data_IF_550071848381
#
_entry.id   IF_550071848381
#
_cell.length_a   1.000
_cell.length_b   1.000
_cell.length_c   1.000
_cell.angle_alpha   90.00
_cell.angle_beta   90.00
_cell.angle_gamma   90.00
#
_symmetry.space_group_name_H-M   'P 1'
#
loop_
_entity.id
_entity.type
_entity.pdbx_description
1 polymer ?
#
# COMPACT_ATOMS: atom_id res chain seq x y z
N UNK A 1 -42.97 -21.00 -22.34
CA UNK A 1 -42.35 -19.68 -22.18
C UNK A 1 -41.80 -19.90 -21.32
N UNK A 2 -41.07 -19.41 -20.44
CA UNK A 2 -39.93 -19.12 -19.54
C UNK A 2 -40.88 -18.86 -18.10
N UNK A 3 -41.82 -17.29 -18.49
CA UNK A 3 -42.56 -16.71 -17.30
C UNK A 3 -43.58 -17.81 -16.89
N UNK A 4 -44.44 -18.72 -18.13
CA UNK A 4 -45.10 -19.32 -17.32
C UNK A 4 -44.69 -20.82 -15.97
N UNK A 5 -44.00 -20.88 -16.80
CA UNK A 5 -43.07 -21.66 -16.23
C UNK A 5 -42.82 -21.58 -14.38
N UNK A 6 -42.07 -20.19 -14.74
CA UNK A 6 -42.10 -19.20 -13.38
C UNK A 6 -43.36 -18.92 -12.38
N UNK A 7 -44.32 -18.59 -13.29
CA UNK A 7 -45.69 -18.02 -12.13
C UNK A 7 -46.20 -19.28 -11.71
N UNK A 8 -45.98 -20.43 -12.54
CA UNK A 8 -46.55 -21.78 -11.56
C UNK A 8 -45.72 -22.48 -10.97
N UNK A 9 -44.61 -21.87 -10.57
CA UNK A 9 -43.47 -22.08 -9.71
C UNK A 9 -43.93 -21.43 -8.69
N UNK A 10 -43.93 -20.22 -8.72
CA UNK A 10 -44.51 -18.93 -7.41
C UNK A 10 -45.91 -18.74 -7.59
N UNK A 11 -46.74 -19.37 -7.62
CA UNK A 11 -48.00 -18.71 -7.79
C UNK A 11 -48.85 -19.79 -6.04
N UNK A 12 -48.11 -20.60 -5.56
CA UNK A 12 -48.90 -21.12 -4.55
C UNK A 12 -47.68 -20.63 -3.54
N UNK A 13 -47.05 -19.94 -3.43
CA UNK A 13 -46.39 -19.42 -2.75
C UNK A 13 -46.72 -18.53 -1.37
N UNK A 14 -46.98 -19.22 -0.07
CA UNK A 14 -47.59 -19.21 0.90
C UNK A 14 -47.44 -17.09 1.33
N UNK A 15 -48.37 -16.27 1.77
CA UNK A 15 -47.80 -14.96 2.33
C UNK A 15 -46.75 -15.42 3.16
N UNK A 16 -46.72 -16.27 4.56
CA UNK A 16 -45.65 -16.50 5.10
C UNK A 16 -44.18 -16.86 4.81
N UNK A 17 -44.18 -17.65 3.78
CA UNK A 17 -42.97 -17.61 2.53
C UNK A 17 -42.65 -16.50 2.44
N UNK A 18 -42.97 -15.39 1.70
CA UNK A 18 -42.96 -14.43 1.22
C UNK A 18 -42.02 -13.70 2.33
N UNK A 19 -43.10 -13.25 3.80
CA UNK A 19 -42.62 -12.79 4.85
C UNK A 19 -41.64 -13.04 5.45
N UNK A 20 -41.11 -14.32 5.52
CA UNK A 20 -39.82 -15.26 5.59
C UNK A 20 -38.66 -15.02 4.73
N UNK A 21 -39.22 -14.88 3.40
CA UNK A 21 -38.03 -14.97 2.46
C UNK A 21 -38.01 -13.20 2.22
N UNK A 22 -38.49 -12.16 2.54
CA UNK A 22 -38.44 -10.60 3.13
C UNK A 22 -37.10 -10.23 4.07
N UNK A 23 -38.19 -11.09 5.37
CA UNK A 23 -36.72 -11.19 6.74
C UNK A 23 -35.53 -11.95 6.14
N UNK A 24 -35.35 -12.69 5.47
CA UNK A 24 -33.96 -13.11 4.94
C UNK A 24 -33.38 -11.92 4.27
N UNK A 25 -33.75 -11.60 3.42
CA UNK A 25 -33.37 -10.86 2.12
C UNK A 25 -32.92 -9.68 2.97
N UNK A 26 -33.66 -9.25 3.69
CA UNK A 26 -33.54 -7.54 4.79
C UNK A 26 -31.90 -8.25 5.80
N UNK A 27 -32.13 -9.41 6.53
CA UNK A 27 -30.67 -9.85 7.08
C UNK A 27 -29.66 -9.85 6.45
N UNK A 28 -29.64 -10.67 5.16
CA UNK A 28 -28.52 -10.33 4.35
C UNK A 28 -28.24 -9.24 3.85
N UNK A 29 -29.01 -8.55 3.44
CA UNK A 29 -28.68 -7.03 3.10
C UNK A 29 -28.02 -6.07 4.54
N UNK A 30 -28.54 -6.02 5.57
CA UNK A 30 -28.09 -6.04 6.84
C UNK A 30 -26.66 -6.44 7.29
N UNK A 31 -26.46 -7.28 6.84
CA UNK A 31 -24.90 -8.43 6.98
C UNK A 31 -24.13 -7.59 6.02
N UNK A 32 -24.98 -7.81 4.74
CA UNK A 32 -23.53 -6.71 3.47
C UNK A 32 -23.22 -5.73 3.95
N UNK A 33 -24.07 -4.62 4.15
CA UNK A 33 -23.56 -3.26 4.83
C UNK A 33 -22.72 -3.36 5.69
N UNK A 34 -23.40 -3.96 6.30
CA UNK A 34 -22.33 -3.92 7.77
C UNK A 34 -20.76 -4.69 7.97
N UNK A 35 -20.82 -5.39 6.81
CA UNK A 35 -19.65 -6.09 6.70
C UNK A 35 -19.02 -5.18 5.68
N UNK A 36 -19.38 -4.07 5.00
CA UNK A 36 -18.84 -3.19 4.11
C UNK A 36 -18.35 -1.95 4.69
N UNK A 37 -18.27 -1.98 6.05
CA UNK A 37 -17.44 -1.65 7.09
C UNK A 37 -17.81 0.10 6.71
N UNK A 38 -16.51 0.96 7.24
CA UNK A 38 -17.14 2.83 6.99
C UNK A 38 -16.61 3.51 6.29
N UNK A 39 -17.31 3.69 6.04
CA UNK A 39 -16.96 4.57 4.28
C UNK A 39 -16.25 6.16 4.79
N UNK A 40 -15.42 6.67 3.93
CA UNK A 40 -14.73 7.70 4.31
C UNK A 40 -15.51 9.38 4.08
N UNK A 41 -15.24 10.40 5.18
CA UNK A 41 -16.13 10.96 5.37
C UNK A 41 -15.46 11.96 4.73
N UNK A 42 -14.54 12.24 4.92
CA UNK A 42 -13.33 13.30 4.43
C UNK A 42 -13.31 13.70 3.23
N UNK A 43 -13.35 14.74 2.53
CA UNK A 43 -12.84 15.14 1.09
C UNK A 43 -11.72 16.52 1.14
N UNK A 44 -10.84 15.65 0.71
CA UNK A 44 -9.57 16.98 0.31
C UNK A 44 -9.72 17.11 -1.43
N UNK A 45 -9.74 18.52 -1.03
CA UNK A 45 -9.14 18.80 -2.97
C UNK A 45 -7.67 18.19 -3.05
N UNK A 46 -7.60 18.01 -4.61
CA UNK A 46 -6.63 17.42 -5.33
C UNK A 46 -7.11 18.21 -6.62
N UNK A 47 -7.43 18.96 -6.85
CA UNK A 47 -7.29 20.26 -8.50
C UNK A 47 -6.09 20.53 -8.13
N UNK A 48 -5.14 19.89 -9.29
CA UNK A 48 -3.80 20.56 -9.58
C UNK A 48 -2.58 19.53 -9.15
N UNK A 49 -3.38 18.38 -8.01
CA UNK A 49 -2.53 17.78 -7.15
C UNK A 49 -1.80 16.55 -8.33
N UNK A 50 -0.77 15.78 -7.98
CA UNK A 50 -1.07 14.63 -8.69
C UNK A 50 -0.58 13.15 -7.61
N UNK A 51 -1.35 12.28 -8.03
CA UNK A 51 -1.04 11.06 -7.27
C UNK A 51 -0.37 9.75 -8.51
N UNK A 52 0.77 9.53 -7.93
CA UNK A 52 1.39 8.01 -8.33
C UNK A 52 0.53 7.21 -7.82
N UNK A 53 0.20 6.07 -8.87
CA UNK A 53 -0.53 4.79 -8.37
C UNK A 53 0.47 3.52 -8.41
N UNK A 54 1.47 2.90 -7.58
CA UNK A 54 2.10 2.40 -8.34
C UNK A 54 1.72 0.96 -7.91
N UNK A 55 0.60 -0.34 -8.45
CA UNK A 55 0.25 -1.35 -8.10
C UNK A 55 -0.17 -1.93 -9.98
N UNK A 56 -0.15 -3.50 -9.40
CA UNK A 56 -0.86 -3.87 -10.63
C UNK A 56 -2.54 -3.94 -10.84
N UNK A 57 -2.56 -4.34 -11.87
CA UNK A 57 -4.25 -3.93 -12.44
C UNK A 57 -5.26 -4.74 -11.73
N UNK A 58 -5.49 -4.61 -10.74
CA UNK A 58 -6.55 -5.33 -10.05
C UNK A 58 -7.56 -5.15 -9.56
N UNK A 59 -8.99 -5.03 -9.20
CA UNK A 59 -10.22 -4.86 -9.32
C UNK A 59 -10.25 -3.59 -7.88
N UNK A 60 -9.58 -3.62 -6.88
CA UNK A 60 -9.26 -2.38 -6.05
C UNK A 60 -8.62 -1.27 -6.37
N UNK A 61 -7.53 -1.65 -7.35
CA UNK A 61 -6.75 -0.31 -8.01
C UNK A 61 -7.94 0.26 -8.87
N UNK A 62 -8.10 -0.54 -9.62
CA UNK A 62 -9.00 -0.12 -10.97
C UNK A 62 -10.07 0.89 -10.11
N UNK A 63 -10.64 0.17 -9.46
CA UNK A 63 -11.74 0.93 -8.45
C UNK A 63 -11.66 2.09 -7.75
N UNK A 64 -9.79 2.20 -7.43
CA UNK A 64 -10.05 3.48 -6.39
C UNK A 64 -9.27 4.00 -7.74
N UNK A 65 -8.65 4.32 -8.72
CA UNK A 65 -8.24 5.13 -10.18
C UNK A 65 -10.38 5.62 -10.59
N UNK A 66 -10.61 4.66 -10.61
CA UNK A 66 -12.62 5.35 -10.75
C UNK A 66 -13.18 5.96 -9.98
N UNK A 67 -12.78 5.64 -8.72
CA UNK A 67 -13.15 6.80 -7.53
C UNK A 67 -12.39 8.06 -7.49
N UNK A 68 -11.31 8.06 -7.57
CA UNK A 68 -10.64 9.29 -7.96
C UNK A 68 -10.54 9.66 -8.62
N UNK A 69 -10.62 9.92 -9.58
CA UNK A 69 -11.72 10.28 -10.83
C UNK A 69 -13.18 10.90 -11.02
N UNK A 70 -13.88 10.21 -10.19
CA UNK A 70 -15.00 11.04 -9.76
C UNK A 70 -15.46 12.02 -8.88
N UNK A 71 -14.72 12.34 -8.02
CA UNK A 71 -14.20 13.42 -7.35
C UNK A 71 -14.45 14.78 -7.92
N UNK A 72 -15.26 15.25 -7.05
CA UNK A 72 -15.38 17.21 -7.57
C UNK A 72 -14.38 18.00 -8.19
N UNK A 73 -12.94 17.28 -7.49
CA UNK A 73 -11.52 18.50 -7.61
C UNK A 73 -11.24 16.79 -8.23
N UNK A 74 -10.38 16.45 -9.22
CA UNK A 74 -9.84 15.22 -9.66
C UNK A 74 -8.22 15.20 -9.37
N UNK A 75 -7.40 14.69 -8.76
CA UNK A 75 -6.06 14.28 -9.46
C UNK A 75 -6.08 14.04 -10.46
N UNK A 76 -4.35 14.97 -11.14
CA UNK A 76 -4.35 13.84 -12.00
C UNK A 76 -3.21 12.78 -11.77
N UNK A 77 -3.59 11.57 -12.35
CA UNK A 77 -3.55 9.89 -11.97
C UNK A 77 -2.15 9.67 -13.03
N UNK A 78 -1.01 8.95 -12.47
CA UNK A 78 -0.25 8.32 -13.25
C UNK A 78 -0.14 6.83 -12.57
N UNK A 79 -0.82 5.59 -13.33
CA UNK A 79 -0.72 4.64 -13.32
C UNK A 79 0.86 3.72 -13.74
N UNK A 80 1.18 3.34 -12.39
CA UNK A 80 2.47 2.57 -12.74
C UNK A 80 2.41 1.11 -12.67
N UNK A 81 1.75 0.31 -13.51
CA UNK A 81 1.40 -1.14 -13.46
C UNK A 81 2.89 -1.88 -13.39
N UNK A 82 3.33 -3.11 -12.75
CA UNK A 82 4.62 -3.45 -13.02
C UNK A 82 4.36 -4.70 -13.62
N UNK A 83 4.03 -4.19 -15.01
CA UNK A 83 4.21 -5.00 -16.48
C UNK A 83 4.89 -4.48 -17.81
N UNK A 84 6.21 -5.13 -18.17
CA UNK A 84 6.76 -4.65 -19.07
C UNK A 84 6.11 -3.81 -20.36
N UNK A 85 6.67 -3.12 -21.14
CA UNK A 85 6.12 -2.61 -21.75
C UNK A 85 6.11 -3.69 -23.33
N UNK A 86 5.03 -3.91 -24.25
CA UNK A 86 4.25 -2.91 -24.50
C UNK A 86 2.92 -3.43 -23.08
N UNK A 87 2.41 -2.45 -22.98
CA UNK A 87 0.79 -3.08 -22.05
C UNK A 87 -0.06 -3.76 -22.92
N UNK A 88 -0.81 -4.25 -22.08
CA UNK A 88 -2.08 -5.21 -22.92
C UNK A 88 -3.17 -4.31 -23.35
N UNK A 89 -3.76 -4.73 -24.42
CA UNK A 89 -4.72 -4.13 -24.93
C UNK A 89 -5.90 -3.76 -24.17
N UNK A 90 -6.06 -5.07 -23.17
CA UNK A 90 -7.77 -5.41 -21.67
C UNK A 90 -7.33 -4.12 -21.76
N UNK A 91 -5.70 -3.85 -20.51
CA UNK A 91 -6.23 -2.90 -19.48
C UNK A 91 -6.26 -1.23 -19.92
N UNK A 92 -5.56 -1.17 -21.52
CA UNK A 92 -5.58 0.12 -22.06
C UNK A 92 -7.54 0.73 -22.28
N UNK A 93 -8.05 -0.33 -22.80
CA UNK A 93 -9.40 -0.66 -23.34
C UNK A 93 -10.13 -0.09 -22.11
N UNK A 94 -10.13 -0.99 -20.46
CA UNK A 94 -10.41 -0.64 -19.22
C UNK A 94 -9.97 0.39 -18.70
N UNK A 95 -9.22 1.04 -18.73
CA UNK A 95 -8.88 2.60 -18.20
C UNK A 95 -9.63 3.56 -19.38
N UNK A 96 -9.31 3.39 -20.50
CA UNK A 96 -9.87 4.20 -21.61
C UNK A 96 -11.78 4.30 -21.03
N UNK A 97 -11.96 3.22 -20.85
CA UNK A 97 -13.92 3.22 -20.33
C UNK A 97 -14.28 3.86 -19.58
N UNK A 98 -12.72 3.98 -18.56
CA UNK A 98 -12.89 4.78 -17.05
C UNK A 98 -13.05 5.60 -17.46
N UNK A 99 -12.11 6.51 -17.86
CA UNK A 99 -11.52 8.23 -18.59
C UNK A 99 -13.37 8.66 -19.41
N UNK A 100 -13.77 8.00 -20.35
CA UNK A 100 -14.86 8.08 -20.83
C UNK A 100 -15.84 8.17 -19.84
N UNK A 101 -16.03 7.11 -18.78
CA UNK A 101 -17.14 7.29 -17.48
C UNK A 101 -17.18 8.44 -17.22
N UNK A 102 -15.77 9.34 -17.30
CA UNK A 102 -15.76 10.51 -16.24
C UNK A 102 -15.81 12.16 -16.80
N UNK A 103 -16.55 11.61 -18.45
CA UNK A 103 -16.61 12.86 -19.17
C UNK A 103 -17.19 13.96 -18.87
N UNK A 104 -17.93 14.15 -17.82
CA UNK A 104 -18.38 15.04 -17.37
C UNK A 104 -17.67 16.41 -16.33
N UNK A 105 -16.08 15.98 -15.93
CA UNK A 105 -14.69 16.33 -15.47
C UNK A 105 -13.96 16.29 -16.45
N UNK A 106 -13.45 17.38 -17.48
CA UNK A 106 -12.51 18.07 -18.26
C UNK A 106 -11.03 17.61 -17.33
N UNK A 107 -11.13 18.26 -16.03
CA UNK A 107 -9.63 18.32 -15.35
C UNK A 107 -9.01 16.87 -15.24
N UNK A 108 -10.35 16.02 -14.86
CA UNK A 108 -9.62 14.55 -14.47
C UNK A 108 -8.71 13.73 -15.97
N UNK A 109 -7.48 13.66 -15.45
CA UNK A 109 -5.95 13.14 -16.22
C UNK A 109 -5.51 11.98 -15.88
N UNK A 110 -5.71 10.66 -16.83
CA UNK A 110 -5.31 9.29 -16.26
C UNK A 110 -4.17 8.98 -17.59
N UNK A 111 -2.87 9.01 -16.96
CA UNK A 111 -1.97 8.82 -17.67
C UNK A 111 -1.20 7.07 -17.06
N UNK A 112 -1.23 6.02 -17.78
CA UNK A 112 -0.31 5.08 -17.72
C UNK A 112 1.08 4.67 -17.97
N UNK A 113 1.81 4.72 -16.92
CA UNK A 113 3.34 4.08 -18.19
C UNK A 113 3.65 2.94 -17.45
N UNK A 114 4.23 1.48 -18.18
CA UNK A 114 5.01 0.72 -17.64
C UNK A 114 6.20 0.76 -16.63
N UNK A 115 6.04 -0.12 -15.54
CA UNK A 115 6.85 -0.19 -14.90
C UNK A 115 7.54 -0.97 -13.65
N UNK A 116 7.62 -2.14 -14.99
CA UNK A 116 8.27 -3.78 -14.45
C UNK A 116 9.08 -3.37 -13.42
N UNK A 117 9.27 -4.54 -12.92
CA UNK A 117 9.59 -4.84 -11.41
C UNK A 117 11.50 -5.35 -11.72
N UNK A 118 12.51 -4.03 -11.95
CA UNK A 118 13.49 -4.89 -12.23
C UNK A 118 14.42 -2.64 -12.39
N UNK A 119 15.76 -3.03 -11.64
CA UNK A 119 16.34 -2.00 -11.19
C UNK A 119 16.39 -0.99 -12.66
N UNK A 120 16.64 -1.21 -13.83
CA UNK A 120 16.40 -0.98 -15.09
C UNK A 120 15.79 0.07 -14.83
N UNK A 121 14.31 -0.25 -14.92
CA UNK A 121 13.12 0.49 -15.41
C UNK A 121 12.97 1.42 -14.17
N UNK A 122 13.18 1.38 -13.19
CA UNK A 122 12.80 2.09 -11.97
C UNK A 122 14.18 3.28 -12.48
N UNK A 123 15.27 3.17 -12.54
CA UNK A 123 15.99 4.34 -12.87
C UNK A 123 16.11 4.53 -14.19
N UNK A 124 15.25 4.23 -15.16
CA UNK A 124 15.11 4.35 -16.24
C UNK A 124 13.68 5.38 -16.36
N UNK A 125 13.09 5.21 -15.32
CA UNK A 125 11.22 6.13 -15.07
C UNK A 125 11.92 7.10 -13.97
N UNK A 126 13.26 6.91 -13.27
CA UNK A 126 13.48 7.95 -12.51
C UNK A 126 14.18 9.07 -13.31
N UNK A 127 15.02 8.67 -14.24
CA UNK A 127 15.78 9.35 -15.00
C UNK A 127 14.56 10.41 -15.95
N UNK A 128 13.95 9.67 -16.46
CA UNK A 128 12.68 10.69 -17.43
C UNK A 128 11.68 11.27 -16.60
N UNK A 129 11.81 11.04 -15.35
CA UNK A 129 11.30 11.80 -14.42
C UNK A 129 11.85 13.16 -14.06
N UNK A 130 13.06 13.04 -13.97
CA UNK A 130 13.86 14.27 -13.28
C UNK A 130 14.40 14.98 -14.65
N UNK A 131 14.60 14.40 -16.10
CA UNK A 131 14.71 15.12 -17.76
C UNK A 131 13.55 16.13 -17.98
N UNK A 132 12.52 16.07 -17.15
CA UNK A 132 11.34 16.76 -17.68
C UNK A 132 11.73 18.02 -17.90
N UNK A 133 11.87 18.98 -18.88
CA UNK A 133 12.03 20.49 -19.32
C UNK A 133 11.28 21.16 -18.18
N UNK A 134 12.05 21.93 -17.92
CA UNK A 134 11.60 22.94 -16.37
C UNK A 134 10.53 24.26 -17.10
N UNK A 135 10.75 24.27 -18.30
CA UNK A 135 9.45 25.34 -19.26
C UNK A 135 8.48 24.51 -18.45
N UNK A 136 7.89 22.94 -19.21
CA UNK A 136 6.63 22.53 -18.55
C UNK A 136 6.25 22.13 -17.15
N UNK A 137 7.30 22.06 -15.98
CA UNK A 137 7.28 21.57 -14.99
C UNK A 137 7.12 22.53 -13.75
N UNK A 138 7.98 24.04 -14.15
CA UNK A 138 8.39 24.70 -13.38
C UNK A 138 9.73 24.59 -12.42
N UNK A 139 10.60 25.61 -12.17
CA UNK A 139 11.31 25.53 -11.28
C UNK A 139 11.75 24.23 -10.30
N UNK A 140 10.14 24.07 -9.43
CA UNK A 140 10.44 22.55 -8.45
C UNK A 140 10.28 21.53 -9.19
N UNK A 141 10.55 21.13 -10.84
CA UNK A 141 10.15 19.75 -10.86
C UNK A 141 8.57 19.17 -10.72
N UNK A 142 9.03 17.91 -11.37
CA UNK A 142 7.16 17.11 -11.74
C UNK A 142 6.57 17.13 -9.99
N UNK A 143 5.61 17.61 -9.44
CA UNK A 143 5.00 17.94 -8.46
C UNK A 143 4.06 16.26 -8.17
N UNK A 144 4.47 15.80 -6.86
CA UNK A 144 3.79 14.79 -6.22
C UNK A 144 3.31 14.98 -5.00
N UNK A 145 1.89 14.75 -5.20
CA UNK A 145 1.22 14.78 -3.60
C UNK A 145 1.20 13.44 -2.81
N UNK A 146 0.74 12.50 -3.82
CA UNK A 146 1.00 11.42 -2.97
C UNK A 146 1.06 10.00 -3.64
N UNK A 147 1.81 9.13 -3.62
CA UNK A 147 2.26 7.97 -3.99
C UNK A 147 1.43 6.58 -3.41
N UNK A 148 0.85 5.90 -3.95
CA UNK A 148 -0.08 4.20 -3.79
C UNK A 148 0.87 3.33 -3.76
N UNK A 149 1.57 3.06 -3.00
CA UNK A 149 2.40 1.33 -3.40
C UNK A 149 1.13 0.35 -2.86
N UNK A 150 0.74 0.09 -4.11
CA UNK A 150 -0.29 -1.07 -4.15
C UNK A 150 -0.35 -2.68 -4.48
N UNK A 151 1.14 -2.53 -4.56
CA UNK A 151 1.51 -4.00 -4.79
C UNK A 151 2.11 -5.05 -3.29
N UNK A 152 1.66 -6.25 -2.98
CA UNK A 152 2.24 -6.86 -2.03
C UNK A 152 1.38 -7.16 -0.47
N UNK A 153 0.02 -6.74 -0.33
CA UNK A 153 -1.08 -7.17 0.40
C UNK A 153 -1.46 -8.46 -0.10
N UNK A 154 -1.76 -8.45 -1.64
CA UNK A 154 -2.13 -9.91 -1.99
C UNK A 154 -1.69 -10.99 -1.99
N UNK A 155 -2.44 -12.16 -1.26
CA UNK A 155 -2.26 -13.31 -1.26
C UNK A 155 -2.10 -14.36 -2.59
N UNK A 156 -0.96 -14.64 -2.80
CA UNK A 156 -0.41 -14.90 -3.75
C UNK A 156 -0.55 -16.38 -3.85
N UNK A 157 -1.30 -17.12 -4.81
CA UNK A 157 -1.41 -18.29 -5.11
C UNK A 157 -0.01 -19.66 -5.06
N UNK A 158 -0.04 -21.12 -4.56
CA UNK A 158 0.77 -21.96 -4.53
C UNK A 158 2.30 -21.48 -5.24
N UNK A 159 2.64 -21.20 -4.88
CA UNK A 159 4.68 -20.99 -5.84
C UNK A 159 4.40 -22.08 -6.65
N UNK A 160 3.95 -23.43 -6.08
CA UNK A 160 4.11 -24.91 -7.43
C UNK A 160 3.01 -24.58 -8.39
N UNK A 161 2.03 -23.65 -8.43
CA UNK A 161 1.12 -23.67 -9.85
C UNK A 161 1.57 -22.19 -10.36
N UNK A 162 1.66 -21.26 -9.49
CA UNK A 162 2.64 -20.37 -10.08
C UNK A 162 3.57 -20.14 -11.06
N UNK A 163 4.62 -21.53 -10.49
CA UNK A 163 5.86 -22.03 -11.25
C UNK A 163 4.63 -22.03 -12.60
N UNK A 164 3.99 -23.35 -12.42
CA UNK A 164 3.51 -23.92 -13.81
C UNK A 164 2.84 -23.57 -14.75
N UNK A 165 2.36 -22.24 -14.00
CA UNK A 165 1.52 -21.13 -14.89
C UNK A 165 2.54 -20.00 -15.71
N UNK A 166 4.11 -19.92 -15.34
CA UNK A 166 5.01 -19.10 -15.20
C UNK A 166 5.99 -19.80 -16.57
N UNK A 167 5.68 -21.07 -15.98
CA UNK A 167 7.10 -22.08 -16.88
C UNK A 167 6.09 -22.34 -18.34
N UNK A 168 4.80 -21.68 -18.82
CA UNK A 168 4.47 -21.67 -19.98
C UNK A 168 4.06 -20.68 -20.68
N UNK A 169 4.49 -18.91 -19.70
CA UNK A 169 4.08 -18.12 -20.32
C UNK A 169 5.51 -17.69 -20.20
N UNK A 170 6.48 -17.95 -19.81
CA UNK A 170 8.26 -16.99 -19.80
C UNK A 170 9.10 -17.48 -19.98
N UNK A 171 9.38 -18.19 -21.60
CA UNK A 171 10.48 -18.67 -21.81
C UNK A 171 11.49 -17.53 -22.41
N UNK A 172 11.34 -16.27 -22.43
CA UNK A 172 12.25 -15.08 -23.35
C UNK A 172 12.61 -13.88 -22.31
N UNK A 173 12.45 -14.03 -21.28
CA UNK A 173 13.18 -13.06 -20.29
C UNK A 173 13.98 -13.37 -19.17
N UNK A 174 15.32 -12.69 -19.19
CA UNK A 174 16.29 -13.31 -19.02
C UNK A 174 16.77 -12.44 -17.34
N UNK A 175 15.58 -11.58 -16.95
CA UNK A 175 15.98 -10.37 -16.06
C UNK A 175 15.46 -11.47 -14.51
N UNK A 176 16.25 -11.21 -13.32
CA UNK A 176 15.99 -11.68 -11.78
C UNK A 176 14.66 -10.49 -11.89
N UNK A 177 13.65 -10.49 -11.73
CA UNK A 177 12.62 -9.80 -11.03
C UNK A 177 13.16 -9.71 -9.22
N UNK A 178 12.69 -8.41 -9.26
CA UNK A 178 13.40 -8.34 -7.55
C UNK A 178 12.27 -8.39 -6.88
N UNK A 179 12.03 -8.66 -5.34
CA UNK A 179 10.85 -9.19 -4.48
C UNK A 179 10.35 -7.45 -4.79
N UNK A 180 8.78 -7.42 -3.86
CA UNK A 180 8.31 -6.29 -4.00
C UNK A 180 8.96 -5.34 -3.08
N UNK A 181 9.57 -5.80 -1.69
CA UNK A 181 10.15 -4.76 -0.71
C UNK A 181 11.66 -4.56 -1.33
N UNK A 182 11.92 -4.91 -2.25
CA UNK A 182 13.40 -4.13 -3.16
C UNK A 182 13.01 -3.41 -4.02
N UNK A 183 11.63 -3.78 -5.07
CA UNK A 183 11.82 -2.58 -5.62
C UNK A 183 10.88 -1.44 -5.13
N UNK A 184 9.80 -1.70 -4.28
CA UNK A 184 9.19 -0.15 -3.58
C UNK A 184 9.94 0.39 -2.99
N UNK A 185 11.11 -0.11 -1.85
CA UNK A 185 12.23 0.42 -1.67
C UNK A 185 12.98 1.32 -2.57
N UNK A 186 13.03 0.53 -3.37
CA UNK A 186 14.23 1.26 -4.48
C UNK A 186 13.62 2.09 -5.91
N UNK A 187 12.55 2.47 -5.43
CA UNK A 187 11.28 3.53 -6.04
C UNK A 187 11.29 4.76 -5.19
N UNK A 188 10.86 4.41 -3.81
CA UNK A 188 10.88 5.37 -2.52
C UNK A 188 12.04 6.44 -2.61
N UNK A 189 13.38 5.54 -2.15
CA UNK A 189 14.84 5.96 -2.71
C UNK A 189 15.41 6.54 -3.73
N UNK A 190 15.25 6.22 -4.77
CA UNK A 190 15.47 6.38 -6.12
C UNK A 190 14.41 8.10 -6.72
N UNK A 191 12.83 7.92 -5.57
CA UNK A 191 12.06 9.14 -6.19
C UNK A 191 12.72 10.45 -5.43
N UNK A 192 13.17 9.86 -3.88
CA UNK A 192 13.12 10.83 -2.44
C UNK A 192 13.97 12.04 -2.86
N UNK A 193 14.79 12.63 -3.64
CA UNK A 193 15.60 13.86 -3.53
C UNK A 193 14.67 14.87 -4.55
N UNK A 194 13.46 13.92 -5.45
CA UNK A 194 12.84 15.01 -5.70
C UNK A 194 11.61 15.29 -4.96
N UNK A 195 11.07 14.18 -4.20
CA UNK A 195 9.66 14.35 -2.87
C UNK A 195 10.60 15.66 -1.54
N UNK A 196 12.26 15.40 -1.48
CA UNK A 196 12.44 16.71 -0.43
C UNK A 196 12.99 17.70 -1.31
N UNK A 197 11.83 17.88 -2.71
CA UNK A 197 12.43 19.55 -3.19
C UNK A 197 11.43 20.30 -2.79
N UNK A 198 10.09 19.10 -2.70
CA UNK A 198 8.71 19.88 -2.26
C UNK A 198 9.15 21.12 -1.32
N UNK A 199 8.13 22.04 -1.39
CA UNK A 199 8.21 23.38 -0.18
C UNK A 199 7.30 22.20 0.79
N UNK A 200 8.16 22.77 2.42
CA UNK A 200 7.54 22.31 3.17
C UNK A 200 6.15 22.68 3.85
N UNK A 201 4.83 23.65 3.33
CA UNK A 201 4.19 23.66 3.48
C UNK A 201 2.85 22.07 3.07
N UNK A 202 3.77 21.49 2.29
CA UNK A 202 3.25 20.57 1.34
C UNK A 202 2.96 19.12 2.13
N UNK A 203 1.92 18.72 2.74
CA UNK A 203 1.84 16.99 3.20
C UNK A 203 1.74 16.26 1.56
N UNK A 204 2.59 15.55 1.67
CA UNK A 204 2.90 14.14 0.57
C UNK A 204 2.55 13.17 1.54
N UNK A 205 2.01 12.07 0.76
CA UNK A 205 1.48 10.94 1.22
C UNK A 205 2.29 10.17 0.37
N UNK A 206 2.82 9.20 1.22
CA UNK A 206 3.35 7.81 1.10
C UNK A 206 2.31 6.56 1.62
N UNK A 207 1.43 5.88 0.84
CA UNK A 207 0.28 5.26 1.24
C UNK A 207 1.07 3.79 0.73
N UNK A 208 0.95 3.05 1.76
CA UNK A 208 1.06 1.79 1.58
C UNK A 208 0.29 0.22 2.10
N UNK A 209 -0.40 -0.62 1.10
CA UNK A 209 -1.28 -1.26 1.33
C UNK A 209 -0.57 -2.87 2.11
N UNK A 210 -1.61 -3.09 2.67
CA UNK A 210 -0.60 -4.31 3.79
C UNK A 210 -2.12 -5.21 3.83
N UNK A 211 -1.70 -6.66 3.66
CA UNK A 211 -2.87 -7.38 3.55
C UNK A 211 -3.29 -7.77 5.56
N UNK A 212 -4.31 -8.20 5.71
CA UNK A 212 -5.33 -8.32 6.44
C UNK A 212 -4.69 -9.69 7.13
N UNK A 213 -3.38 -10.40 6.54
CA UNK A 213 -3.09 -11.26 7.33
C UNK A 213 -2.13 -11.51 7.89
N UNK A 214 -1.41 -10.40 8.25
CA UNK A 214 -0.65 -9.67 8.92
C UNK A 214 -0.47 -10.70 10.79
N UNK A 215 -1.76 -10.49 10.93
CA UNK A 215 -1.75 -11.02 12.33
C UNK A 215 -1.53 -12.56 12.25
N UNK A 216 -1.73 -13.76 11.18
CA UNK A 216 -1.73 -15.10 11.34
C UNK A 216 0.02 -15.34 11.26
N UNK A 217 0.88 -14.06 11.00
CA UNK A 217 2.48 -14.21 10.88
C UNK A 217 3.26 -14.08 12.04
N UNK A 218 2.45 -13.45 13.57
CA UNK A 218 2.89 -12.71 14.49
C UNK A 218 3.19 -13.57 15.72
N UNK A 219 2.51 -14.72 15.39
CA UNK A 219 3.70 -15.98 15.97
C UNK A 219 5.19 -16.19 15.96
N UNK A 220 5.26 -15.89 14.77
CA UNK A 220 6.47 -16.20 13.79
C UNK A 220 7.49 -15.04 14.47
N UNK A 221 7.36 -14.03 14.96
CA UNK A 221 7.90 -12.94 15.35
C UNK A 221 8.19 -13.34 17.12
N UNK A 222 7.43 -13.72 17.77
CA UNK A 222 7.22 -14.22 18.65
C UNK A 222 7.97 -15.51 19.02
N UNK A 223 9.28 -16.41 17.83
CA UNK A 223 9.72 -17.47 18.03
C UNK A 223 8.85 -18.82 18.15
N UNK A 224 7.62 -18.96 17.51
CA UNK A 224 7.07 -19.98 17.88
C UNK A 224 6.38 -20.51 16.42
N UNK A 225 6.87 -22.06 16.15
CA UNK A 225 6.76 -22.56 15.11
C UNK A 225 5.61 -22.18 14.12
N UNK A 226 5.88 -21.39 13.11
CA UNK A 226 5.34 -20.29 12.29
C UNK A 226 4.85 -21.17 11.10
N UNK A 227 3.41 -21.66 10.74
CA UNK A 227 3.00 -22.61 9.19
C UNK A 227 4.00 -22.13 7.87
N UNK A 228 3.83 -22.78 6.87
CA UNK A 228 4.52 -22.17 5.97
C UNK A 228 3.24 -22.09 4.79
N UNK A 229 2.45 -21.72 5.30
CA UNK A 229 1.15 -21.45 4.18
C UNK A 229 1.16 -19.96 3.71
N UNK A 230 0.40 -20.12 2.11
CA UNK A 230 0.59 -18.72 1.53
C UNK A 230 -0.05 -17.63 2.36
N UNK A 231 -0.79 -17.98 3.69
CA UNK A 231 -1.63 -16.87 4.48
C UNK A 231 -0.44 -16.10 4.99
N UNK A 232 0.41 -17.00 5.63
CA UNK A 232 1.21 -16.95 6.79
C UNK A 232 2.46 -16.35 5.80
N UNK A 233 3.08 -16.32 4.92
CA UNK A 233 4.40 -16.09 4.38
C UNK A 233 3.53 -14.49 3.79
N UNK A 234 2.18 -14.37 3.09
CA UNK A 234 1.83 -13.18 3.19
C UNK A 234 1.91 -12.18 4.03
N UNK A 235 2.08 -12.97 5.17
CA UNK A 235 1.32 -12.20 6.52
C UNK A 235 2.96 -11.89 7.28
N UNK A 236 3.97 -12.41 6.62
CA UNK A 236 5.48 -12.22 7.08
C UNK A 236 5.69 -11.00 6.17
N UNK A 237 5.48 -11.14 4.81
CA UNK A 237 5.57 -9.87 4.22
C UNK A 237 5.28 -8.34 4.43
N UNK A 238 3.54 -8.69 5.40
CA UNK A 238 3.00 -7.73 5.63
C UNK A 238 3.70 -7.02 6.84
N UNK A 239 4.10 -7.71 8.07
CA UNK A 239 4.76 -7.85 8.73
C UNK A 239 5.97 -6.92 8.44
N UNK A 240 6.75 -6.93 7.75
CA UNK A 240 8.08 -6.70 7.40
C UNK A 240 8.23 -5.12 6.74
N UNK A 241 6.95 -5.11 6.13
CA UNK A 241 6.25 -3.55 5.90
C UNK A 241 6.05 -2.47 6.71
N UNK A 242 4.87 -3.12 7.68
CA UNK A 242 4.86 -2.42 8.51
C UNK A 242 6.15 -2.04 9.36
N UNK A 243 7.18 -2.78 9.52
CA UNK A 243 8.11 -2.35 10.22
C UNK A 243 9.36 -1.51 9.80
N UNK A 244 9.12 -1.81 8.29
CA UNK A 244 9.91 -0.83 7.43
C UNK A 244 9.72 0.35 6.98
N UNK A 245 8.13 1.12 6.69
CA UNK A 245 7.69 1.65 6.53
C UNK A 245 7.31 2.93 8.17
N UNK A 246 7.33 1.95 9.61
CA UNK A 246 8.04 2.37 10.47
C UNK A 246 9.71 3.23 10.62
N UNK A 247 9.95 2.87 10.12
CA UNK A 247 11.38 2.97 9.98
C UNK A 247 12.16 4.06 9.16
N UNK A 248 10.86 3.61 8.14
CA UNK A 248 11.07 4.89 6.67
C UNK A 248 10.96 6.08 7.49
N UNK A 249 9.31 6.44 7.97
CA UNK A 249 9.08 7.32 8.55
C UNK A 249 10.30 7.96 9.52
N UNK A 250 10.69 7.20 10.38
CA UNK A 250 11.88 7.80 11.19
C UNK A 250 12.91 8.48 10.61
N UNK A 251 13.52 8.45 9.07
CA UNK A 251 14.64 8.16 8.38
C UNK A 251 13.78 10.23 7.78
N UNK A 252 12.42 9.85 7.55
CA UNK A 252 11.87 11.09 6.88
C UNK A 252 12.27 12.13 7.86
N UNK A 253 12.16 12.26 8.46
CA UNK A 253 11.69 12.82 9.88
C UNK A 253 12.88 13.14 10.19
N UNK A 254 14.03 12.51 10.54
CA UNK A 254 15.71 12.83 10.41
C UNK A 254 16.65 13.55 9.77
N UNK A 255 15.74 13.24 8.32
CA UNK A 255 15.92 14.15 7.27
C UNK A 255 15.56 15.71 7.35
N UNK A 256 14.54 16.17 7.63
CA UNK A 256 13.44 17.11 8.12
C UNK A 256 13.87 17.40 9.34
N UNK A 257 14.25 17.34 10.54
CA UNK A 257 15.35 17.85 11.71
C UNK A 257 16.51 18.92 10.94
N UNK A 258 17.42 17.48 10.57
CA UNK A 258 18.56 17.94 9.80
C UNK A 258 18.51 19.33 9.19
N UNK A 259 17.44 19.33 8.07
CA UNK A 259 17.57 20.53 7.23
C UNK A 259 16.87 21.77 7.62
N UNK A 260 15.93 21.36 9.18
CA UNK A 260 15.87 22.67 10.04
C UNK A 260 17.16 22.93 11.28
N UNK A 261 18.02 22.27 11.22
CA UNK A 261 19.17 22.80 11.34
C UNK A 261 19.03 22.15 13.48
N UNK A 262 17.56 21.42 13.89
CA UNK A 262 17.55 20.94 15.04
C UNK A 262 17.96 19.81 15.61
N UNK A 263 19.27 19.15 15.08
CA UNK A 263 19.59 18.54 16.02
C UNK A 263 20.77 18.40 16.90
N UNK A 264 20.52 18.10 18.24
CA UNK A 264 21.30 18.13 19.41
C UNK A 264 22.20 17.18 19.37
N UNK A 265 23.45 17.94 19.43
CA UNK A 265 24.53 16.61 20.21
C UNK A 265 24.44 16.49 21.39
N UNK A 266 24.12 15.08 21.32
CA UNK A 266 24.20 14.63 22.37
C UNK A 266 25.23 13.59 23.12
N UNK A 267 25.88 13.96 24.34
CA UNK A 267 26.88 13.12 25.13
C UNK A 267 26.94 11.33 24.65
N UNK A 268 27.56 10.67 24.04
CA UNK A 268 27.24 9.42 24.65
C UNK A 268 27.52 9.08 25.94
N UNK A 269 26.28 8.62 26.18
CA UNK A 269 26.54 8.06 27.88
C UNK A 269 27.39 6.29 28.08
N UNK A 270 28.59 6.64 28.43
CA UNK A 270 29.49 5.55 28.30
C UNK A 270 28.65 4.41 29.60
N UNK A 271 28.64 3.43 28.77
CA UNK A 271 29.40 1.81 29.86
C UNK A 271 30.46 1.13 28.41
N UNK A 272 31.51 1.76 28.53
CA UNK A 272 32.44 0.91 28.47
C UNK A 272 33.69 1.65 28.72
N UNK A 273 34.08 1.23 30.02
CA UNK A 273 35.52 1.23 30.50
C UNK A 273 36.47 0.59 29.81
N UNK A 274 37.36 1.37 28.45
CA UNK A 274 38.48 1.64 27.48
C UNK A 274 39.27 2.50 27.35
N UNK A 275 40.29 2.73 27.89
CA UNK A 275 41.53 3.85 27.76
C UNK A 275 42.02 3.96 26.46
N UNK A 276 41.49 4.52 25.78
CA UNK A 276 42.22 4.97 24.32
C UNK A 276 41.72 6.56 23.67
N UNK A 277 42.33 7.52 23.32
CA UNK A 277 42.31 8.87 23.24
C UNK A 277 41.01 9.27 23.01
N UNK A 278 40.30 9.89 23.35
CA UNK A 278 38.80 10.81 23.09
C UNK A 278 38.80 11.48 21.32
N UNK A 279 38.48 10.58 20.57
CA UNK A 279 37.44 11.49 19.68
C UNK A 279 36.14 11.52 19.83
N UNK A 280 35.34 12.71 19.98
CA UNK A 280 34.41 12.40 19.84
C UNK A 280 32.89 11.68 19.61
N UNK A 281 32.68 10.73 19.93
CA UNK A 281 31.32 9.93 19.11
C UNK A 281 30.54 10.63 19.88
N UNK A 282 30.25 12.22 19.44
CA UNK A 282 28.73 12.86 20.31
C UNK A 282 27.56 12.34 18.87
N UNK A 283 26.28 11.25 19.56
CA UNK A 283 25.51 10.71 18.99
C UNK A 283 24.51 11.92 18.92
N UNK A 284 24.43 11.94 17.90
CA UNK A 284 23.09 13.43 17.16
C UNK A 284 21.75 12.85 17.55
N UNK A 285 21.58 13.09 18.55
CA UNK A 285 19.80 12.81 18.73
C UNK A 285 18.51 13.99 18.22
N UNK A 286 18.08 13.42 17.37
CA UNK A 286 16.77 14.13 16.44
C UNK A 286 16.13 14.45 18.21
N UNK A 287 15.61 15.99 17.49
CA UNK A 287 14.42 16.66 18.22
C UNK A 287 12.86 15.82 17.55
N UNK A 288 12.24 15.20 18.79
CA UNK A 288 11.49 14.41 18.72
C UNK A 288 10.03 14.93 18.04
N UNK A 289 10.12 16.66 18.44
CA UNK A 289 8.93 17.83 18.19
C UNK A 289 8.86 18.03 16.82
N UNK A 290 10.22 17.67 15.73
CA UNK A 290 10.12 17.95 14.25
C UNK A 290 10.16 16.56 13.66
N UNK A 291 8.22 16.68 12.67
CA UNK A 291 7.78 15.99 11.72
C UNK A 291 8.00 16.53 10.31
N UNK A 292 8.34 15.41 9.89
CA UNK A 292 8.36 15.44 8.19
C UNK A 292 7.33 16.13 7.43
N UNK A 293 7.00 16.95 6.79
CA UNK A 293 5.99 17.18 6.17
C UNK A 293 5.46 15.59 5.07
N UNK A 294 6.31 14.99 4.66
CA UNK A 294 6.31 13.40 4.01
C UNK A 294 5.75 12.61 5.12
N UNK A 295 4.68 11.87 4.89
CA UNK A 295 4.16 11.41 5.97
C UNK A 295 3.80 9.57 4.83
N UNK A 296 5.11 8.77 5.54
CA UNK A 296 4.27 7.31 5.47
C UNK A 296 3.46 6.39 6.05
N UNK A 297 2.34 6.09 5.60
CA UNK A 297 0.65 5.87 5.90
C UNK A 297 0.86 4.09 5.36
N UNK A 298 0.18 3.32 6.50
CA UNK A 298 0.23 1.57 6.22
C UNK A 298 -0.91 1.62 6.09
N UNK A 299 -1.65 1.25 5.14
CA UNK A 299 -2.99 0.42 5.09
C UNK A 299 -3.58 -0.85 5.26
N UNK A 300 -4.33 -1.37 6.16
CA UNK A 300 -4.60 -2.55 6.32
C UNK A 300 -5.68 -2.46 5.42
N UNK A 301 -5.65 -3.55 4.40
CA UNK A 301 -6.60 -3.45 3.48
C UNK A 301 -7.82 -4.55 4.20
N UNK A 302 -8.98 -4.65 4.16
CA UNK A 302 -9.96 -5.74 3.40
C UNK A 302 -9.95 -7.03 2.96
N UNK A 303 -10.72 -8.01 3.27
CA UNK A 303 -10.80 -9.34 3.23
C UNK A 303 -11.34 -9.56 1.73
N UNK A 304 -10.37 -8.85 0.42
CA UNK A 304 -10.72 -8.86 -0.72
C UNK A 304 -10.76 -10.27 -1.36
N UNK A 305 -11.61 -10.70 -2.52
CA UNK A 305 -12.32 -11.43 -3.10
C UNK A 305 -11.44 -12.31 -3.68
N UNK A 306 -10.88 -11.24 -4.72
CA UNK A 306 -9.97 -11.81 -5.84
C UNK A 306 -8.26 -11.56 -5.75
N UNK A 307 -8.07 -10.95 -4.26
CA UNK A 307 -6.53 -10.66 -3.83
C UNK A 307 -6.00 -11.09 -2.89
N UNK A 308 -7.39 -11.49 -2.22
CA UNK A 308 -7.02 -12.24 -0.43
C UNK A 308 -7.44 -13.62 -0.59
N UNK A 309 -9.27 -13.84 -0.81
CA UNK A 309 -9.80 -14.74 -0.58
C UNK A 309 -9.42 -15.96 -1.46
N UNK A 310 -9.63 -15.46 -3.16
CA UNK A 310 -8.97 -16.73 -4.07
C UNK A 310 -7.64 -16.97 -3.42
N UNK A 311 -6.69 -15.92 -3.39
CA UNK A 311 -5.32 -16.67 -3.07
C UNK A 311 -5.35 -17.57 -2.09
N UNK A 312 -5.75 -17.46 -0.82
CA UNK A 312 -5.50 -18.14 0.49
C UNK A 312 -6.91 -19.98 -0.03
N UNK A 313 -8.00 -19.77 -0.79
CA UNK A 313 -8.47 -20.88 -0.80
C UNK A 313 -7.87 -21.70 -1.96
N UNK A 314 -7.78 -21.22 -3.23
CA UNK A 314 -7.47 -22.14 -4.46
C UNK A 314 -5.53 -22.44 -4.65
N UNK A 315 -5.69 -23.43 -3.64
CA UNK A 315 -4.83 -24.16 -3.67
C UNK A 315 -4.85 -25.80 -4.44
N UNK A 316 -6.16 -26.28 -4.08
CA UNK A 316 -6.02 -27.47 -4.25
C UNK A 316 -7.05 -27.56 -5.23
N UNK A 317 -7.17 -28.78 -6.14
CA UNK A 317 -8.54 -29.11 -7.45
C UNK A 317 -10.12 -29.19 -6.54
N UNK A 318 -9.95 -29.67 -5.25
CA UNK A 318 -11.20 -29.78 -4.70
C UNK A 318 -11.42 -28.43 -4.31
N UNK A 319 -10.36 -27.48 -3.71
CA UNK A 319 -10.61 -25.87 -3.35
C UNK A 319 -10.88 -25.09 -4.44
N UNK A 320 -10.89 -25.20 -5.51
CA UNK A 320 -11.64 -24.58 -6.71
C UNK A 320 -12.61 -24.93 -6.94
N UNK A 321 -13.29 -26.31 -6.77
CA UNK A 321 -14.33 -26.58 -7.12
C UNK A 321 -15.40 -26.00 -5.66
N UNK A 322 -14.76 -25.90 -4.41
CA UNK A 322 -15.67 -25.50 -3.33
C UNK A 322 -15.57 -24.09 -3.39
N UNK A 323 -14.59 -23.67 -4.15
CA UNK A 323 -14.38 -21.86 -4.29
C UNK A 323 -15.56 -21.55 -5.67
N UNK A 324 -16.08 -22.07 -6.52
CA UNK A 324 -17.53 -22.26 -7.13
C UNK A 324 -18.89 -22.38 -6.42
N UNK A 325 -18.50 -22.96 -5.49
CA UNK A 325 -19.85 -23.66 -5.07
C UNK A 325 -20.10 -22.89 -3.88
N UNK A 326 -18.97 -22.11 -3.08
CA UNK A 326 -19.41 -21.04 -2.08
C UNK A 326 -19.29 -19.86 -2.79
N UNK A 327 -18.94 -19.37 -3.98
CA UNK A 327 -18.92 -18.43 -4.48
C UNK A 327 -20.16 -17.38 -4.05
N UNK A 328 -21.54 -17.77 -4.15
CA UNK A 328 -22.75 -16.37 -3.74
C UNK A 328 -22.37 -16.32 -2.85
N UNK A 329 -22.44 -17.32 -1.56
CA UNK A 329 -21.65 -16.99 -0.03
C UNK A 329 -20.68 -16.03 -0.10
N UNK A 330 -19.37 -16.54 -0.47
CA UNK A 330 -18.46 -15.37 -0.30
C UNK A 330 -18.74 -13.94 -1.00
N UNK A 331 -19.71 -13.64 -2.18
CA UNK A 331 -20.07 -12.58 -2.75
C UNK A 331 -20.75 -11.82 -1.59
N UNK A 332 -21.42 -12.65 -0.70
CA UNK A 332 -22.18 -12.29 0.75
C UNK A 332 -21.05 -11.44 1.55
N UNK A 333 -20.55 -12.63 2.17
CA UNK A 333 -19.90 -12.38 3.01
C UNK A 333 -18.79 -11.28 3.17
N UNK A 334 -17.89 -10.77 1.60
CA UNK A 334 -17.12 -10.37 1.37
C UNK A 334 -17.58 -9.00 0.91
N UNK A 335 -16.56 -7.69 1.74
CA UNK A 335 -16.62 -6.79 1.19
C UNK A 335 -16.34 -6.46 -0.48
N UNK A 336 -17.48 -5.29 -1.19
CA UNK A 336 -16.60 -4.68 -2.26
C UNK A 336 -15.88 -4.26 -2.90
N UNK A 337 -15.08 -3.94 -3.78
CA UNK A 337 -14.12 -3.29 -3.97
C UNK A 337 -13.58 -1.70 -4.09
N UNK A 338 -15.57 -1.21 -3.87
CA UNK A 338 -15.80 0.01 -3.81
C UNK A 338 -15.59 0.15 -2.00
N UNK A 339 -16.02 -0.96 -1.63
CA UNK A 339 -16.07 -0.53 0.08
C UNK A 339 -14.49 -0.85 0.82
N UNK A 340 -13.77 -1.52 0.07
CA UNK A 340 -12.30 -1.90 0.37
C UNK A 340 -11.24 -0.36 0.55
N UNK A 341 -11.58 0.26 -0.97
CA UNK A 341 -11.04 1.25 -1.18
C UNK A 341 -11.21 2.51 0.04
N UNK A 342 -12.08 2.43 0.49
CA UNK A 342 -12.75 3.70 1.33
C UNK A 342 -11.70 3.96 2.22
N UNK A 343 -10.60 2.86 2.97
CA UNK A 343 -9.88 3.02 3.62
C UNK A 343 -8.43 3.58 3.01
N UNK A 344 -8.05 3.18 1.48
CA UNK A 344 -7.42 4.54 0.90
C UNK A 344 -7.21 6.05 1.03
N UNK A 345 -8.73 5.72 0.39
CA UNK A 345 -9.18 7.29 0.28
C UNK A 345 -9.01 7.94 1.60
N UNK A 346 -9.44 7.49 3.04
CA UNK A 346 -9.04 7.92 4.11
C UNK A 346 -7.76 7.70 4.22
N UNK A 347 -6.55 7.46 4.24
CA UNK A 347 -5.82 7.81 3.81
C UNK A 347 -4.84 8.79 3.51
N UNK A 348 -5.24 8.68 2.11
CA UNK A 348 -5.20 9.59 0.68
C UNK A 348 -5.94 11.62 1.98
N UNK A 349 -7.42 11.56 2.06
CA UNK A 349 -7.93 12.92 2.62
C UNK A 349 -8.07 13.07 3.89
N UNK A 350 -8.04 12.07 4.71
CA UNK A 350 -7.87 12.35 5.99
C UNK A 350 -7.32 13.87 6.58
N UNK A 351 -7.42 14.55 7.64
CA UNK A 351 -6.15 15.70 8.27
C UNK A 351 -5.68 15.05 8.40
N UNK A 352 -4.68 15.59 8.60
CA UNK A 352 -3.40 15.44 9.27
C UNK A 352 -2.83 16.12 10.72
N UNK A 353 -2.66 15.14 11.63
CA UNK A 353 -2.73 15.21 12.98
C UNK A 353 -1.06 15.78 13.41
N UNK A 354 -1.56 17.31 14.09
CA UNK A 354 -0.34 17.80 14.59
C UNK A 354 -0.50 17.67 16.11
N UNK A 355 0.50 17.90 16.62
CA UNK A 355 1.15 18.42 18.15
C UNK A 355 0.40 17.29 19.60
N UNK A 356 -0.31 17.42 20.12
CA UNK A 356 -0.26 17.25 21.21
C UNK A 356 -1.40 15.46 21.24
N UNK A 357 -1.96 15.87 20.29
CA UNK A 357 -2.98 14.78 19.97
C UNK A 357 -2.41 13.64 19.61
N UNK A 358 -1.06 13.71 19.15
CA UNK A 358 0.04 12.07 18.45
C UNK A 358 0.23 11.41 20.06
N UNK A 359 0.59 12.21 20.72
CA UNK A 359 1.29 11.41 22.24
C UNK A 359 0.19 10.60 23.23
N UNK A 360 -1.21 10.74 22.86
CA UNK A 360 -2.35 10.13 23.41
C UNK A 360 -1.93 8.15 23.50
N UNK A 361 -1.70 8.17 24.66
CA UNK A 361 -1.47 6.36 24.60
C UNK A 361 -1.93 5.21 23.63
N UNK A 362 -1.01 4.66 22.62
CA UNK A 362 -1.34 4.02 21.76
C UNK A 362 -2.48 2.70 22.38
N UNK A 363 -2.54 2.21 23.35
CA UNK A 363 -3.31 1.25 23.65
C UNK A 363 -4.24 1.75 25.21
N UNK A 364 -5.56 1.39 25.22
CA UNK A 364 -6.51 1.90 25.87
C UNK A 364 -5.99 0.78 27.51
N UNK A 365 -4.71 0.95 27.89
CA UNK A 365 -4.80 0.81 29.36
C UNK A 365 -4.84 2.04 30.18
N UNK A 366 -4.92 3.20 29.97
CA UNK A 366 -5.14 4.19 31.16
C UNK A 366 -6.97 4.57 31.27
N UNK A 367 -7.39 4.04 31.94
CA UNK A 367 -9.20 4.60 32.12
C UNK A 367 -8.85 6.02 32.30
N UNK A 368 -7.79 7.07 32.94
CA UNK A 368 -8.09 8.29 32.55
C UNK A 368 -7.95 8.83 31.05
N UNK A 369 -7.73 7.89 30.18
CA UNK A 369 -7.95 8.93 28.66
C UNK A 369 -9.52 8.58 28.52
N UNK A 370 -10.19 9.93 27.83
CA UNK A 370 -11.59 9.88 27.67
C UNK A 370 -11.28 9.09 26.46
N UNK A 371 -13.10 8.74 26.20
CA UNK A 371 -13.33 8.03 24.87
C UNK A 371 -13.38 9.26 23.71
N UNK A 372 -13.38 10.33 24.04
CA UNK A 372 -13.88 11.35 22.48
C UNK A 372 -12.15 11.87 22.10
N UNK A 373 -10.96 11.22 22.62
CA UNK A 373 -9.85 11.73 22.82
C UNK A 373 -9.20 11.05 21.69
N UNK A 374 -9.53 9.50 22.12
CA UNK A 374 -9.59 8.20 21.26
C UNK A 374 -9.92 8.81 19.84
N UNK A 375 -11.52 8.96 19.51
CA UNK A 375 -12.07 9.10 18.61
C UNK A 375 -11.77 10.17 17.64
N UNK A 376 -11.37 11.55 18.40
CA UNK A 376 -10.31 12.43 17.90
C UNK A 376 -9.20 12.03 16.89
N UNK A 377 -8.23 11.16 17.68
CA UNK A 377 -7.41 10.82 17.06
C UNK A 377 -7.21 9.90 16.27
N UNK A 378 -8.32 9.05 16.11
CA UNK A 378 -8.99 7.39 14.95
C UNK A 378 -9.25 8.76 13.74
N UNK A 379 -9.65 9.76 13.84
CA UNK A 379 -10.26 10.38 12.74
C UNK A 379 -9.10 11.19 11.76
N UNK A 380 -7.80 11.60 12.43
CA UNK A 380 -7.19 12.25 11.46
C UNK A 380 -5.85 10.87 11.42
N UNK A 381 -4.59 11.56 10.91
CA UNK A 381 -3.72 10.74 10.38
C UNK A 381 -2.05 11.08 10.54
N UNK A 382 -1.02 10.47 10.93
CA UNK A 382 0.20 10.93 11.24
C UNK A 382 1.11 9.90 10.53
N UNK A 383 2.39 10.44 10.30
CA UNK A 383 3.43 9.89 9.75
C UNK A 383 3.60 8.64 10.63
N UNK A 384 3.90 7.64 9.83
CA UNK A 384 4.00 5.75 10.81
C UNK A 384 2.33 5.17 11.14
N UNK A 385 1.43 5.90 10.96
CA UNK A 385 0.25 5.35 10.98
C UNK A 385 0.12 4.41 10.34
N UNK A 386 -1.35 3.30 10.95
CA UNK A 386 -1.49 2.62 10.28
C UNK A 386 -3.14 2.56 10.32
N UNK A 387 -3.68 2.63 9.21
CA UNK A 387 -5.25 2.82 8.94
C UNK A 387 -6.21 1.17 8.67
N UNK A 388 -7.04 1.36 9.29
CA UNK A 388 -8.17 0.63 8.81
C UNK A 388 -9.11 0.82 8.78
N UNK A 389 -10.43 0.56 8.13
CA UNK A 389 -11.79 0.32 8.29
C UNK A 389 -11.81 2.19 8.49
N UNK A 390 -11.72 2.87 7.80
CA UNK A 390 -11.71 4.11 7.82
C UNK A 390 -11.46 5.12 9.12
N UNK A 391 -10.00 4.09 9.82
CA UNK A 391 -9.69 4.62 11.39
C UNK A 391 -8.01 4.35 11.35
N UNK A 392 -7.47 5.04 12.19
CA UNK A 392 -5.96 4.76 12.49
C UNK A 392 -6.00 3.83 14.11
N UNK A 393 -5.28 2.25 13.64
CA UNK A 393 -5.49 1.59 14.65
C UNK A 393 -3.84 1.58 15.16
N UNK A 394 -3.85 0.77 16.24
CA UNK A 394 -3.24 0.65 17.34
C UNK A 394 -2.41 -0.74 17.16
N UNK A 395 -1.08 -0.83 16.76
CA UNK A 395 -0.67 -2.01 16.34
C UNK A 395 -0.35 -2.79 17.77
N UNK A 396 -0.20 -4.45 17.61
CA UNK A 396 0.73 -5.10 18.61
C UNK A 396 2.36 -4.08 19.32
N UNK A 397 2.80 -4.03 20.69
CA UNK A 397 4.02 -3.42 20.56
C UNK A 397 4.74 -4.30 20.29
N UNK A 398 5.05 -5.47 20.18
CA UNK A 398 5.82 -6.21 19.24
C UNK A 398 6.69 -5.36 18.10
N UNK A 399 5.59 -5.47 17.41
CA UNK A 399 5.68 -4.25 15.93
C UNK A 399 6.10 -2.63 16.15
N UNK A 400 6.04 -2.38 17.30
CA UNK A 400 6.57 -1.07 17.85
C UNK A 400 8.05 -1.01 18.31
N UNK A 401 8.77 -2.01 18.17
CA UNK A 401 10.40 -2.04 18.66
C UNK A 401 10.96 -1.40 17.26
N UNK A 402 11.59 -0.41 17.92
CA UNK A 402 12.86 0.65 16.75
C UNK A 402 14.23 -0.19 16.51
N UNK A 403 14.41 -1.35 17.16
CA UNK A 403 15.80 -1.91 16.41
C UNK A 403 15.82 -3.15 15.59
N UNK A 404 14.44 -3.69 16.11
CA UNK A 404 13.84 -4.53 15.10
C UNK A 404 13.75 -4.19 13.35
N UNK A 405 12.62 -2.69 13.76
CA UNK A 405 12.59 -1.82 11.94
C UNK A 405 13.56 -1.59 11.90
N UNK A 406 14.68 -1.04 12.70
CA UNK A 406 15.53 -0.78 11.96
C UNK A 406 16.80 -2.15 11.51
N UNK A 407 16.85 -2.81 11.83
CA UNK A 407 17.39 -4.64 11.22
C UNK A 407 16.95 -4.69 9.90
N UNK A 408 15.83 -4.72 10.27
CA UNK A 408 14.85 -5.23 8.89
C UNK A 408 15.48 -4.19 7.45
N UNK A 409 14.88 -2.65 7.57
CA UNK A 409 15.36 -1.68 7.32
C UNK A 409 17.09 -1.51 6.66
N UNK A 410 17.99 -1.73 7.69
CA UNK A 410 19.33 -2.25 7.29
C UNK A 410 19.67 -3.29 6.46
N UNK A 411 18.81 -4.03 6.27
CA UNK A 411 18.83 -5.72 5.46
C UNK A 411 18.58 -5.04 4.22
N UNK A 412 17.18 -4.41 4.27
CA UNK A 412 16.85 -4.34 2.60
C UNK A 412 17.52 -3.44 2.28
N UNK A 413 18.04 -2.83 2.69
CA UNK A 413 19.16 -1.62 2.26
C UNK A 413 20.23 -2.47 1.67
N UNK A 414 20.90 -3.43 2.23
CA UNK A 414 22.15 -3.76 1.64
C UNK A 414 21.43 -4.61 0.77
N UNK A 415 20.60 -5.86 0.68
CA UNK A 415 20.03 -6.40 -0.49
C UNK A 415 19.74 -5.84 -1.59
N UNK A 416 19.13 -4.45 -1.65
CA UNK A 416 19.11 -3.31 -2.88
C UNK A 416 20.56 -3.00 -3.47
N UNK A 417 21.34 -2.84 -2.62
CA UNK A 417 22.58 -1.88 -3.36
C UNK A 417 23.21 -2.95 -3.70
N UNK A 418 23.70 -4.58 -3.10
CA UNK A 418 24.05 -5.70 -3.70
C UNK A 418 22.86 -5.85 -5.23
N UNK A 419 21.79 -5.13 -5.32
CA UNK A 419 20.84 -5.84 -6.05
C UNK A 419 21.47 -4.91 -7.52
N UNK A 420 21.06 -2.83 -6.85
CA UNK A 420 21.78 -2.44 -8.13
C UNK A 420 23.02 -2.74 -8.54
N UNK A 421 24.12 -2.77 -7.40
CA UNK A 421 25.75 -3.15 -8.11
C UNK A 421 25.92 -4.12 -8.80
N UNK A 422 24.85 -5.10 -8.91
CA UNK A 422 25.36 -6.21 -9.52
C UNK A 422 24.39 -6.26 -10.97
N UNK A 423 23.37 -5.32 -10.92
CA UNK A 423 23.09 -4.74 -12.07
C UNK A 423 23.73 -4.01 -13.23
N UNK A 424 24.53 -3.04 -12.75
CA UNK A 424 25.59 -1.96 -13.49
C UNK A 424 26.69 -3.36 -13.86
N UNK A 425 27.07 -3.77 -13.31
CA UNK A 425 28.32 -5.05 -13.57
C UNK A 425 27.49 -5.43 -15.00
N UNK A 426 26.60 -6.27 -15.11
CA UNK A 426 26.03 -7.02 -15.98
C UNK A 426 26.19 -6.03 -17.22
N UNK A 427 25.66 -4.97 -17.20
CA UNK A 427 25.39 -3.51 -17.71
C UNK A 427 26.46 -3.24 -18.52
N UNK A 428 27.29 -3.30 -17.94
CA UNK A 428 29.05 -2.98 -18.77
C UNK A 428 29.75 -4.41 -19.31
N UNK A 429 29.41 -5.52 -18.55
CA UNK A 429 29.95 -6.58 -19.63
C UNK A 429 28.90 -6.99 -20.54
N UNK A 430 27.94 -6.89 -20.58
CA UNK A 430 27.20 -6.57 -22.37
C UNK A 430 27.47 -5.55 -23.14
N UNK A 431 27.82 -3.96 -22.81
CA UNK A 431 28.26 -3.43 -23.51
C UNK A 431 29.66 -3.30 -24.01
N UNK A 432 30.36 -4.38 -22.91
CA UNK A 432 31.81 -4.44 -23.58
C UNK A 432 31.90 -5.63 -24.34
N UNK A 433 31.07 -6.36 -24.28
CA UNK A 433 31.20 -7.98 -25.81
C UNK A 433 30.65 -7.29 -26.63
N UNK A 434 29.65 -5.96 -26.94
CA UNK A 434 29.24 -5.71 -27.95
C UNK A 434 30.37 -5.10 -28.72
N UNK A 435 30.90 -4.51 -28.30
CA UNK A 435 32.48 -3.41 -28.65
C UNK A 435 33.94 -4.52 -29.66
N UNK A 436 33.53 -5.82 -28.98
CA UNK A 436 34.17 -6.51 -29.74
C UNK A 436 33.62 -7.90 -30.76
#
# INVERSE_FOLDING_TARGET
MPVHSLATLFGDVSVDTLVVGALAFAAILGIRTWLGGRKCTWERDWAGKMILVVAPPSPTIITLIDQLLQLPSPPQILFLPPIPSPLPPDLLTVLHTIRLGVSKNPAAQLHCEPLPMTVEAVRDFTKKWGSAPAQMVGEAGRRVDAIVLGHGWEVELDPKILKQVRNESNSKSKSKEWNTHQFQFHLLTALLPSLLRAPAERDIRIVNLISPTWSAALPSLEGKNSRTDSVNLTGRRSINTLLLMKHFQLVLDTLEAVAQGKVKPVPASGKGKGTGPAEDATVKKRDKNVKSNILAISVIMGWARQEVIKGSLVSSALSRLLWIILYPLILVFTPSSRSIVQSILFALSAPVRKGTIDDTPRVAQDPSVSLDSIEQRRSGVAGGDVVRDCAVVDLPPVLSDPALAKAVYDQLEKEVEQGVKAAQEKKKATEGKAHQ
#
